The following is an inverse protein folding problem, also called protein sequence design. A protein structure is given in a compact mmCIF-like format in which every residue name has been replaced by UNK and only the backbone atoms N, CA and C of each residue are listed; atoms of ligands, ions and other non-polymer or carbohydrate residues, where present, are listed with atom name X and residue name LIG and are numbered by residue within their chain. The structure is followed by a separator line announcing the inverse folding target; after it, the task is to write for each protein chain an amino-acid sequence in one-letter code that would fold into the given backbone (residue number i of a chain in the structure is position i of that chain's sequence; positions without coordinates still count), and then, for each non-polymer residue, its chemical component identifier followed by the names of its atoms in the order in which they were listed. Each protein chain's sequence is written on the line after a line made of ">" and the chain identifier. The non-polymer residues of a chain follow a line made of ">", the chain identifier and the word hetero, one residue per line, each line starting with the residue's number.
data_IF_989832802950
#
_entry.id   IF_989832802950
#
_cell.length_a   1.000
_cell.length_b   1.000
_cell.length_c   1.000
_cell.angle_alpha   90.00
_cell.angle_beta   90.00
_cell.angle_gamma   90.00
#
_symmetry.space_group_name_H-M   'P 1'
#
loop_
_entity.id
_entity.type
_entity.pdbx_description
1 polymer ?
#
# COMPACT_ATOMS: atom_id res chain seq x y z
N UNK A 1 2.09 -13.59 -1.20
CA UNK A 1 1.19 -13.79 -2.18
C UNK A 1 1.10 -14.88 -3.66
N UNK A 2 1.65 -13.81 -4.60
CA UNK A 2 1.35 -13.87 -6.12
C UNK A 2 2.15 -15.77 -6.54
N UNK A 3 3.51 -15.91 -5.35
CA UNK A 3 3.72 -17.42 -5.63
C UNK A 3 2.92 -18.30 -5.08
N UNK A 4 2.10 -17.92 -3.98
CA UNK A 4 0.91 -19.55 -3.67
C UNK A 4 -0.13 -19.42 -4.56
N UNK A 5 -0.31 -18.39 -5.14
CA UNK A 5 -1.33 -18.11 -5.88
C UNK A 5 -1.22 -19.01 -7.64
N UNK A 6 0.30 -18.52 -8.27
CA UNK A 6 0.51 -19.57 -9.16
C UNK A 6 1.09 -20.68 -8.69
N UNK A 7 0.66 -21.42 -7.57
CA UNK A 7 1.27 -22.71 -6.94
C UNK A 7 -0.05 -23.47 -6.88
N UNK A 8 -1.26 -22.84 -7.41
CA UNK A 8 -2.60 -23.24 -6.88
C UNK A 8 -2.55 -23.98 -5.36
N UNK A 9 -2.04 -23.39 -4.55
CA UNK A 9 -2.07 -23.51 -3.27
C UNK A 9 -3.35 -22.89 -2.80
N UNK A 10 -4.78 -23.79 -2.29
CA UNK A 10 -5.77 -23.31 -1.71
C UNK A 10 -5.84 -23.55 -0.10
N UNK A 11 -4.80 -23.38 0.19
CA UNK A 11 -4.49 -23.20 1.83
C UNK A 11 -4.85 -22.03 2.40
N UNK A 12 -5.70 -21.87 2.75
CA UNK A 12 -5.33 -20.75 3.93
C UNK A 12 -4.56 -20.24 4.60
N UNK A 13 -3.43 -20.61 4.92
CA UNK A 13 -2.44 -20.12 5.70
C UNK A 13 -1.32 -20.05 4.51
N UNK A 14 -1.32 -19.88 3.87
CA UNK A 14 -0.45 -19.81 2.63
C UNK A 14 -1.04 -18.05 2.24
N UNK A 15 -2.09 -17.72 2.39
CA UNK A 15 -2.56 -16.34 2.38
C UNK A 15 -2.53 -15.78 3.38
N UNK A 16 -3.00 -16.59 4.02
CA UNK A 16 -2.93 -15.37 6.03
C UNK A 16 -2.00 -15.27 6.53
N UNK A 17 -0.77 -15.88 6.26
CA UNK A 17 0.49 -15.49 7.03
C UNK A 17 1.16 -14.32 5.84
N UNK A 18 1.03 -14.18 4.98
CA UNK A 18 1.63 -13.12 4.11
C UNK A 18 0.41 -11.98 4.28
N UNK A 19 -0.40 -12.45 4.33
CA UNK A 19 -1.69 -10.85 4.36
C UNK A 19 -1.49 -10.66 6.58
N UNK A 20 -1.20 -11.24 7.23
CA UNK A 20 -0.92 -10.79 8.85
C UNK A 20 0.31 -9.88 8.59
N UNK A 21 1.46 -10.46 7.77
CA UNK A 21 2.73 -9.58 7.53
C UNK A 21 2.39 -8.02 7.18
N UNK A 22 1.51 -8.36 5.92
CA UNK A 22 1.45 -7.25 5.43
C UNK A 22 0.52 -6.48 6.03
N UNK A 23 -0.43 -6.56 6.53
CA UNK A 23 -1.46 -6.10 7.75
C UNK A 23 -0.87 -4.99 8.53
N UNK A 24 0.32 -5.68 9.61
CA UNK A 24 1.75 -5.12 10.60
C UNK A 24 2.35 -4.00 9.66
N UNK A 25 2.66 -4.43 8.54
CA UNK A 25 3.98 -3.38 7.71
C UNK A 25 3.18 -2.03 7.36
N UNK A 26 2.05 -2.58 6.69
CA UNK A 26 1.17 -1.35 6.62
C UNK A 26 0.31 -0.63 7.69
N UNK A 27 -0.03 -1.36 8.84
CA UNK A 27 -0.45 0.00 10.27
C UNK A 27 0.61 0.70 10.59
N UNK A 28 2.28 0.03 10.47
CA UNK A 28 2.73 1.05 11.32
C UNK A 28 3.25 2.07 9.97
N UNK A 29 3.61 1.88 8.82
CA UNK A 29 3.86 2.67 7.79
C UNK A 29 2.78 4.14 7.86
N UNK A 30 1.56 3.53 7.86
CA UNK A 30 0.54 4.37 7.59
C UNK A 30 0.52 5.63 8.36
N UNK A 31 0.75 5.25 9.77
CA UNK A 31 1.20 6.84 10.88
C UNK A 31 2.59 7.65 10.79
N UNK A 32 3.79 6.88 9.94
CA UNK A 32 4.98 7.14 9.65
C UNK A 32 4.40 7.70 8.90
N UNK A 33 4.04 7.77 7.37
CA UNK A 33 4.12 8.24 6.47
C UNK A 33 3.13 9.51 6.22
N UNK A 34 1.72 9.73 7.14
CA UNK A 34 0.84 10.64 7.59
C UNK A 34 1.84 11.70 7.87
N UNK A 35 2.26 11.23 9.24
CA UNK A 35 3.14 12.28 9.84
C UNK A 35 4.68 12.89 9.01
N UNK A 36 4.97 12.32 8.25
CA UNK A 36 6.20 12.61 7.76
C UNK A 36 5.65 13.53 6.37
N UNK A 37 4.66 13.18 5.89
CA UNK A 37 4.25 14.16 4.58
C UNK A 37 4.11 15.34 5.38
N UNK A 38 3.69 15.82 6.67
CA UNK A 38 3.01 16.93 6.80
C UNK A 38 4.01 17.79 7.71
N UNK A 39 4.98 17.25 8.74
CA UNK A 39 6.09 17.61 9.37
C UNK A 39 7.03 18.13 8.52
N UNK A 40 7.35 18.40 7.31
CA UNK A 40 8.37 19.05 6.87
C UNK A 40 7.56 20.31 6.44
N UNK A 41 6.11 20.52 6.40
CA UNK A 41 5.43 22.24 6.12
C UNK A 41 4.95 22.72 7.11
N UNK A 42 4.83 22.89 8.09
CA UNK A 42 4.42 23.73 9.44
C UNK A 42 3.88 25.00 9.07
N UNK A 43 4.30 25.62 8.12
CA UNK A 43 3.44 27.11 7.88
C UNK A 43 2.44 26.49 7.20
N UNK A 44 2.17 25.21 6.38
CA UNK A 44 1.38 24.97 5.17
C UNK A 44 0.66 23.77 5.39
N UNK A 45 0.59 23.28 7.15
CA UNK A 45 0.33 22.07 7.66
C UNK A 45 -1.18 21.58 6.96
N UNK A 46 -2.01 22.30 7.00
CA UNK A 46 -3.34 22.33 6.82
C UNK A 46 -3.49 21.98 5.46
N UNK A 47 -3.08 22.85 4.42
CA UNK A 47 -2.71 22.59 2.86
C UNK A 47 -2.49 21.52 2.50
N UNK A 48 -0.83 20.84 2.95
CA UNK A 48 -0.32 19.71 2.78
C UNK A 48 -1.16 18.61 3.24
N UNK A 49 -1.52 18.33 4.71
CA UNK A 49 -3.00 17.38 5.23
C UNK A 49 -4.11 16.73 3.98
N UNK A 50 -4.68 18.21 3.92
CA UNK A 50 -5.71 18.07 2.82
C UNK A 50 -5.95 17.32 1.54
N UNK A 51 -4.17 18.07 0.98
CA UNK A 51 -3.87 17.20 -0.47
C UNK A 51 -3.27 15.78 0.05
N UNK A 52 -2.93 15.52 0.85
CA UNK A 52 -2.68 13.98 1.09
C UNK A 52 -4.06 13.40 1.59
N UNK A 53 -4.43 13.77 1.87
CA UNK A 53 -6.41 13.27 2.22
C UNK A 53 -6.66 12.89 0.94
N UNK A 54 -6.64 13.75 -0.02
CA UNK A 54 -7.73 13.46 -1.16
C UNK A 54 -6.88 12.95 -2.30
N UNK A 55 -5.45 12.84 -2.30
CA UNK A 55 -4.24 11.73 -3.11
C UNK A 55 -5.22 10.42 -2.54
N UNK A 56 -4.75 10.82 -1.39
CA UNK A 56 -5.56 9.11 -1.18
C UNK A 56 -6.38 8.53 -1.36
N UNK A 57 -7.51 9.48 -1.11
CA UNK A 57 -9.11 8.86 -1.39
C UNK A 57 -8.89 8.74 -3.17
N UNK A 58 -8.52 9.66 -3.88
CA UNK A 58 -8.17 9.39 -5.42
C UNK A 58 -7.72 8.17 -5.72
N UNK A 59 -6.57 7.85 -5.12
CA UNK A 59 -5.84 6.81 -5.16
C UNK A 59 -6.60 5.17 -4.48
N UNK A 60 -7.35 5.50 -3.45
CA UNK A 60 -8.41 4.24 -3.21
C UNK A 60 -9.53 4.17 -4.15
N UNK A 61 -9.97 4.90 -4.65
CA UNK A 61 -11.10 4.81 -5.58
C UNK A 61 -10.28 5.16 -6.66
N UNK A 62 -9.96 5.15 -7.69
CA UNK A 62 -8.88 4.45 -8.68
C UNK A 62 -9.19 2.86 -8.51
N UNK A 63 -8.34 2.67 -7.93
CA UNK A 63 -7.76 1.33 -7.25
C UNK A 63 -9.11 0.17 -7.02
N UNK A 64 -10.63 1.00 -6.01
CA UNK A 64 -11.36 0.32 -5.98
C UNK A 64 -12.34 0.06 -7.41
N UNK A 65 -12.39 0.93 -8.29
CA UNK A 65 -12.85 0.84 -9.54
C UNK A 65 -12.43 -0.13 -10.36
N UNK A 66 -11.40 -0.09 -10.56
CA UNK A 66 -9.93 -0.94 -10.86
C UNK A 66 -10.91 -2.18 -10.67
N UNK A 67 -10.59 -2.45 -9.12
CA UNK A 67 -10.70 -4.13 -8.43
C UNK A 67 -11.87 -4.39 -8.90
N UNK A 68 -13.01 -3.73 -9.15
CA UNK A 68 -14.61 -3.41 -9.26
C UNK A 68 -15.10 -3.76 -10.60
N UNK A 69 -14.44 -3.67 -11.25
CA UNK A 69 -14.29 -4.28 -12.93
C UNK A 69 -13.75 -5.41 -13.43
N UNK A 70 -12.96 -5.75 -12.59
CA UNK A 70 -11.88 -7.14 -13.18
C UNK A 70 -12.41 -8.33 -11.44
N UNK A 71 -12.50 -7.86 -10.81
CA UNK A 71 -13.16 -9.12 -10.01
C UNK A 71 -14.53 -10.05 -10.65
N UNK A 72 -14.10 -10.69 -10.96
CA UNK A 72 -14.82 -11.74 -11.85
C UNK A 72 -15.11 -13.03 -9.98
N UNK A 73 -16.68 -13.25 -9.75
CA UNK A 73 -17.03 -14.18 -9.13
C UNK A 73 -15.98 -15.63 -8.41
N UNK A 74 -15.45 -16.25 -9.48
CA UNK A 74 -14.58 -17.28 -9.81
C UNK A 74 -13.18 -17.21 -10.01
N UNK A 75 -12.84 -16.50 -9.67
CA UNK A 75 -11.04 -15.76 -9.40
C UNK A 75 -10.51 -14.63 -8.32
N UNK A 76 -10.02 -15.40 -7.38
CA UNK A 76 -9.34 -14.46 -6.58
C UNK A 76 -8.10 -14.03 -7.39
N UNK A 77 -7.32 -14.25 -8.65
CA UNK A 77 -6.32 -13.34 -8.99
C UNK A 77 -6.28 -11.95 -8.96
N UNK A 78 -7.08 -11.74 -9.46
CA UNK A 78 -7.72 -9.95 -9.44
C UNK A 78 -6.63 -9.13 -8.48
N UNK A 79 -7.36 -10.13 -6.85
CA UNK A 79 -6.73 -9.47 -5.73
C UNK A 79 -5.49 -9.66 -5.14
N UNK A 80 -5.02 -11.14 -5.70
CA UNK A 80 -3.53 -11.62 -5.38
C UNK A 80 -2.68 -10.94 -6.29
N UNK A 81 -3.14 -10.39 -7.62
CA UNK A 81 -1.97 -9.56 -8.41
C UNK A 81 -2.00 -8.35 -7.99
N UNK A 82 -3.12 -7.75 -7.29
CA UNK A 82 -3.54 -6.14 -7.38
C UNK A 82 -2.66 -6.12 -5.74
N UNK A 83 -2.39 -6.82 -4.78
CA UNK A 83 -2.01 -6.66 -3.50
C UNK A 83 -0.49 -6.93 -3.57
N UNK A 84 -0.15 -7.66 -4.68
CA UNK A 84 1.50 -8.44 -5.15
C UNK A 84 2.10 -6.86 -5.83
N UNK A 85 1.72 -6.52 -6.72
CA UNK A 85 1.54 -5.23 -7.23
C UNK A 85 2.13 -3.93 -6.48
N UNK A 86 1.24 -3.54 -5.49
CA UNK A 86 1.21 -3.01 -4.62
C UNK A 86 2.24 -2.33 -3.44
N UNK A 87 2.76 -4.30 -3.03
CA UNK A 87 3.41 -4.75 -1.77
C UNK A 87 4.84 -4.45 -2.97
N UNK A 88 4.89 -4.91 -4.26
CA UNK A 88 6.28 -4.51 -4.51
C UNK A 88 6.94 -2.82 -5.01
N UNK A 89 5.31 -2.10 -5.18
CA UNK A 89 5.52 -0.77 -5.23
C UNK A 89 6.05 -0.19 -4.10
N UNK A 90 4.91 -0.63 -2.81
CA UNK A 90 5.39 -0.19 -1.64
C UNK A 90 7.41 -0.66 -1.30
N UNK A 91 7.62 -1.59 -1.32
CA UNK A 91 8.91 -2.63 -0.97
C UNK A 91 9.75 -1.64 -2.18
N UNK A 92 9.65 -1.34 -3.36
CA UNK A 92 10.19 -0.27 -4.09
C UNK A 92 10.61 1.20 -3.52
N UNK A 93 9.78 1.68 -3.01
CA UNK A 93 9.49 2.76 -2.47
C UNK A 93 9.92 3.23 -0.80
N UNK A 94 9.83 2.52 -0.29
CA UNK A 94 10.69 2.11 0.65
C UNK A 94 12.59 1.83 0.86
N UNK A 95 12.77 0.99 -0.34
CA UNK A 95 13.62 1.09 -0.96
C UNK A 95 15.03 2.52 -1.50
N UNK A 96 14.26 2.93 -2.30
CA UNK A 96 14.65 4.32 -2.74
C UNK A 96 14.33 4.89 -2.23
N UNK A 97 12.98 5.33 -1.99
CA UNK A 97 12.58 7.18 -1.91
C UNK A 97 12.80 7.44 -0.02
N UNK A 98 12.79 6.46 0.63
CA UNK A 98 13.44 6.42 1.99
C UNK A 98 14.43 6.77 2.20
N UNK A 99 15.29 5.58 1.73
CA UNK A 99 16.79 6.16 1.88
C UNK A 99 17.10 6.99 1.38
N UNK A 100 16.68 7.93 0.11
CA UNK A 100 17.08 9.30 -0.45
C UNK A 100 16.41 10.20 0.64
N UNK A 101 15.47 9.96 1.35
CA UNK A 101 14.75 11.37 1.58
C UNK A 101 14.20 11.32 3.06
N UNK A 102 14.81 10.22 3.33
CA UNK A 102 14.87 9.69 5.30
C UNK A 102 15.72 10.52 5.46
N UNK A 103 17.05 11.14 4.99
CA UNK A 103 17.96 11.89 5.67
C UNK A 103 17.66 13.17 5.93
N UNK A 104 16.22 13.49 6.91
CA UNK A 104 15.84 14.81 7.13
C UNK A 104 16.77 14.95 8.68
N UNK A 105 17.85 15.74 7.64
CA UNK A 105 18.99 16.09 8.71
C UNK A 105 18.05 17.08 9.92
N UNK A 106 18.07 16.86 11.22
CA UNK A 106 17.34 17.32 12.38
C UNK A 106 18.32 17.98 12.80
#
# INVERSE_FOLDING_TARGET
>A
MGLAALADLRSIWAYALPFCLYQIAHGIHMPCGQSNAIAPFPQAAGTASAINGLVMMLMAFAMGHWLGLNLDADSTMPLAFGIWFWSACTAITAWTLVQRFGISKS
#
